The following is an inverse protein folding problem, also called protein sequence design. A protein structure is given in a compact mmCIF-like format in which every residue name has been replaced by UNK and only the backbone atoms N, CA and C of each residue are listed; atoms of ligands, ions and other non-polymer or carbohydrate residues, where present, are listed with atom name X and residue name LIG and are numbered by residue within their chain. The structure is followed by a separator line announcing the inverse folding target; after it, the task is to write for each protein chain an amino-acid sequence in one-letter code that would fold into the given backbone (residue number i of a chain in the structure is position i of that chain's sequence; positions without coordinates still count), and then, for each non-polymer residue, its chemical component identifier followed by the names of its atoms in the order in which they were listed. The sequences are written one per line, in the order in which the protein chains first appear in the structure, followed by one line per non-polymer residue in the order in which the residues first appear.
data_IF_369732627836
#
_entry.id   IF_369732627836
#
_cell.length_a   1.000
_cell.length_b   1.000
_cell.length_c   1.000
_cell.angle_alpha   90.00
_cell.angle_beta   90.00
_cell.angle_gamma   90.00
#
_symmetry.space_group_name_H-M   'P 1'
#
loop_
_entity.id
_entity.type
_entity.pdbx_description
1 polymer ?
#
# COMPACT_ATOMS: atom_id res chain seq x y z
N UNK A 1 9.25 2.40 5.13
CA UNK A 1 10.34 3.05 4.08
C UNK A 1 11.05 2.63 3.32
N UNK A 2 11.57 1.83 3.78
CA UNK A 2 12.78 1.52 2.58
C UNK A 2 12.14 0.28 1.43
N UNK A 3 10.57 -0.51 1.84
CA UNK A 3 10.24 -0.94 0.70
C UNK A 3 9.63 0.31 -0.67
N UNK A 4 8.79 1.21 0.03
CA UNK A 4 8.98 2.84 -0.77
C UNK A 4 9.94 3.08 -1.71
N UNK A 5 10.83 3.28 -1.38
CA UNK A 5 12.14 3.38 -2.04
C UNK A 5 13.08 2.86 -3.02
N UNK A 6 12.69 1.21 -2.41
CA UNK A 6 13.02 0.03 -3.70
C UNK A 6 11.91 0.37 -4.59
N UNK A 7 10.77 0.59 -4.93
CA UNK A 7 9.87 1.22 -5.93
C UNK A 7 9.92 2.15 -6.44
N UNK A 8 11.32 3.19 -5.67
CA UNK A 8 11.17 4.52 -6.65
C UNK A 8 10.11 5.40 -6.03
N UNK A 9 9.49 5.24 -5.17
CA UNK A 9 8.65 6.01 -4.46
C UNK A 9 9.00 7.04 -3.11
N UNK A 10 9.84 7.88 -3.73
CA UNK A 10 9.84 9.15 -2.90
C UNK A 10 8.86 9.98 -1.98
N UNK A 11 8.26 9.66 -0.88
CA UNK A 11 7.37 10.15 -0.27
C UNK A 11 7.81 10.79 1.06
N UNK A 12 7.62 12.15 1.32
CA UNK A 12 8.00 12.53 2.63
C UNK A 12 6.95 11.93 3.90
N UNK A 13 7.62 11.91 5.00
CA UNK A 13 6.98 11.33 6.33
C UNK A 13 5.47 11.62 6.15
N UNK A 14 5.67 13.43 6.03
CA UNK A 14 3.95 14.36 6.63
C UNK A 14 3.10 13.82 5.64
N UNK A 15 3.36 13.67 4.16
CA UNK A 15 2.36 13.72 3.44
C UNK A 15 2.10 11.96 3.63
N UNK A 16 3.27 11.22 4.01
CA UNK A 16 2.43 9.86 4.24
C UNK A 16 1.32 9.73 5.28
N UNK A 17 1.69 10.22 6.70
CA UNK A 17 0.53 10.65 7.33
C UNK A 17 -0.33 11.49 7.33
N UNK A 18 -0.35 12.21 6.00
CA UNK A 18 -1.57 13.06 5.77
C UNK A 18 -2.70 11.84 5.03
N UNK A 19 -1.93 10.92 4.00
CA UNK A 19 -2.83 10.17 3.17
C UNK A 19 -2.73 9.13 3.75
N UNK A 20 -2.56 8.56 4.86
CA UNK A 20 -3.25 7.54 6.18
C UNK A 20 -4.11 8.49 6.49
N UNK A 21 -4.49 9.36 7.27
CA UNK A 21 -5.61 10.03 7.95
C UNK A 21 -6.72 10.12 7.14
N UNK A 22 -6.75 10.77 6.05
CA UNK A 22 -7.69 11.52 4.80
C UNK A 22 -7.89 10.50 3.17
N UNK A 23 -6.87 9.33 3.33
CA UNK A 23 -7.14 9.03 2.35
C UNK A 23 -6.64 7.34 2.06
N UNK A 24 -7.55 6.52 2.98
CA UNK A 24 -7.09 5.50 3.61
C UNK A 24 -6.87 4.16 1.93
N UNK A 25 -7.53 4.26 0.76
CA UNK A 25 -7.69 3.28 -0.05
C UNK A 25 -6.49 4.06 -0.89
N UNK A 26 -5.69 4.64 -0.85
CA UNK A 26 -4.48 5.79 -1.46
C UNK A 26 -2.96 4.99 -0.75
N UNK A 27 -3.76 5.15 0.55
CA UNK A 27 -2.44 4.87 1.97
C UNK A 27 -2.61 3.18 1.79
N UNK A 28 -3.32 2.34 1.46
CA UNK A 28 -3.80 0.88 0.90
C UNK A 28 -3.16 0.28 0.04
N UNK A 29 -3.09 0.97 -1.00
CA UNK A 29 -2.25 0.98 -2.39
C UNK A 29 -0.87 1.00 -2.23
N UNK A 30 -0.57 2.28 -1.22
CA UNK A 30 1.21 2.38 -1.00
C UNK A 30 1.57 1.13 -0.23
N UNK A 31 0.91 0.96 0.44
CA UNK A 31 1.22 -0.72 1.32
C UNK A 31 1.59 -1.78 1.02
N UNK A 32 0.56 -1.88 -0.22
CA UNK A 32 0.90 -3.23 -1.15
C UNK A 32 1.86 -3.06 -1.98
N UNK A 33 2.08 -1.96 -2.64
CA UNK A 33 3.64 -1.70 -3.17
C UNK A 33 4.77 -1.76 -2.36
N UNK A 34 4.60 -1.75 -1.30
CA UNK A 34 5.65 -1.48 -0.40
C UNK A 34 5.79 -2.87 0.38
N UNK A 35 4.94 -3.44 0.24
CA UNK A 35 5.03 -4.97 0.56
C UNK A 35 5.46 -6.51 -0.48
N UNK A 36 5.03 -6.08 -1.78
CA UNK A 36 5.77 -6.49 -2.79
C UNK A 36 7.10 -6.24 -3.48
N UNK A 37 7.55 -5.19 -2.55
CA UNK A 37 8.83 -4.80 -2.84
C UNK A 37 9.78 -5.71 -1.48
N UNK A 38 9.38 -6.70 -0.69
CA UNK A 38 9.78 -7.82 -0.27
C UNK A 38 9.61 -9.35 -0.58
N UNK A 39 10.20 -10.13 -0.89
CA UNK A 39 9.01 -11.13 -1.32
C UNK A 39 9.18 -12.19 0.11
N UNK A 40 10.44 -11.93 1.24
CA UNK A 40 10.69 -12.52 2.31
C UNK A 40 9.28 -12.38 3.44
N UNK A 41 8.68 -11.41 3.37
CA UNK A 41 7.66 -10.88 4.55
C UNK A 41 5.86 -11.35 3.92
N UNK A 42 5.97 -12.53 3.65
CA UNK A 42 4.55 -12.98 3.22
C UNK A 42 3.56 -13.52 3.87
N UNK A 43 3.14 -12.94 4.91
CA UNK A 43 2.20 -12.83 5.47
C UNK A 43 0.78 -12.40 4.87
N UNK A 44 0.43 -13.65 4.14
CA UNK A 44 -0.95 -13.42 2.79
C UNK A 44 -2.00 -13.08 4.10
N UNK A 45 -2.23 -11.39 4.03
CA UNK A 45 -3.31 -10.47 4.37
C UNK A 45 -4.39 -11.09 2.75
N UNK A 46 -5.62 -11.52 3.34
CA UNK A 46 -6.65 -11.86 2.24
C UNK A 46 -6.70 -10.76 1.35
N UNK A 47 -6.59 -11.42 0.09
CA UNK A 47 -7.07 -10.71 -0.72
C UNK A 47 -8.48 -11.07 -0.98
N UNK A 48 -9.56 -9.75 -0.21
CA UNK A 48 -11.09 -9.41 -0.13
C UNK A 48 -10.92 -9.18 -2.06
N UNK A 49 -11.11 -9.76 -2.45
CA UNK A 49 -11.97 -9.78 -3.83
C UNK A 49 -13.47 -9.44 -3.86
N UNK A 50 -13.23 -8.32 -3.99
CA UNK A 50 -14.90 -7.79 -3.87
C UNK A 50 -14.57 -6.14 -3.86
N UNK A 51 -15.60 -5.53 -4.73
CA UNK A 51 -16.62 -6.24 -5.52
C UNK A 51 -17.17 -5.63 -7.16
N UNK A 52 -16.69 -6.66 -8.28
CA UNK A 52 -16.89 -5.87 -9.31
C UNK A 52 -17.24 -6.72 -10.07
N UNK A 53 -18.96 -6.95 -9.50
CA UNK A 53 -19.94 -7.87 -9.84
C UNK A 53 -21.51 -7.24 -10.58
N UNK A 54 -21.32 -6.62 -11.07
CA UNK A 54 -23.08 -6.36 -11.60
C UNK A 54 -23.96 -5.58 -10.86
N UNK A 55 -24.17 -4.47 -11.38
CA UNK A 55 -25.65 -3.61 -11.36
C UNK A 55 -25.02 -2.87 -12.87
#
# INVERSE_FOLDING_TARGET
MHGLMKENIQLNRKVLSELAMHEPYSFKALVDVSRTAFPDNKKVEPQKVGLAVVL
#
